data_IF_426754028141
#
_entry.id   IF_426754028141
#
_cell.length_a   1.000
_cell.length_b   1.000
_cell.length_c   1.000
_cell.angle_alpha   90.00
_cell.angle_beta   90.00
_cell.angle_gamma   90.00
#
_symmetry.space_group_name_H-M   'P 1'
#
loop_
_entity.id
_entity.type
_entity.pdbx_description
1 polymer ?
#
# COMPACT_ATOMS: atom_id res chain seq x y z
N UNK A 1 24.77 9.81 8.78
CA UNK A 1 23.66 9.48 9.35
C UNK A 1 21.98 9.65 8.90
N UNK A 2 21.17 9.59 10.24
CA UNK A 2 20.23 9.04 9.73
C UNK A 2 19.45 10.15 8.39
N UNK A 3 19.57 11.50 9.21
CA UNK A 3 19.10 12.74 9.21
C UNK A 3 19.35 12.93 7.08
N UNK A 4 20.49 12.60 6.74
CA UNK A 4 20.73 12.55 5.86
C UNK A 4 20.12 11.63 4.77
N UNK A 5 19.45 10.38 5.24
CA UNK A 5 18.88 9.50 4.33
C UNK A 5 17.50 9.75 4.80
N UNK A 6 16.94 10.10 5.04
CA UNK A 6 15.56 10.84 5.59
C UNK A 6 15.57 12.30 5.25
N UNK A 7 16.22 12.85 4.63
CA UNK A 7 16.06 14.36 4.33
C UNK A 7 15.12 14.21 2.66
N UNK A 8 14.08 15.41 2.87
CA UNK A 8 12.66 14.79 1.64
C UNK A 8 13.19 14.69 0.28
N UNK A 9 14.21 15.13 -0.12
CA UNK A 9 14.72 14.37 -1.28
C UNK A 9 15.16 12.85 -1.40
N UNK A 10 15.81 12.89 -0.54
CA UNK A 10 16.49 11.25 -0.11
C UNK A 10 15.57 10.52 -0.12
N UNK A 11 14.29 10.56 0.58
CA UNK A 11 13.32 10.14 1.09
C UNK A 11 12.22 9.75 -0.22
N UNK A 12 11.98 10.63 -1.17
CA UNK A 12 11.18 10.80 -2.18
C UNK A 12 11.86 9.21 -2.96
N UNK A 13 13.31 10.12 -3.26
CA UNK A 13 13.21 8.91 -4.33
C UNK A 13 13.81 7.28 -3.44
N UNK A 14 13.90 7.17 -2.70
CA UNK A 14 13.59 5.70 -1.68
C UNK A 14 12.35 5.11 -1.96
N UNK A 15 11.42 5.90 -1.58
CA UNK A 15 9.99 5.62 -1.87
C UNK A 15 9.49 4.98 -3.40
N UNK A 16 10.32 5.79 -4.57
CA UNK A 16 10.17 5.38 -5.96
C UNK A 16 10.77 4.49 -6.12
N UNK A 17 12.06 4.45 -5.70
CA UNK A 17 12.99 3.04 -5.98
C UNK A 17 12.24 1.92 -5.53
N UNK A 18 11.60 1.50 -4.29
CA UNK A 18 11.05 0.52 -3.50
C UNK A 18 10.30 0.27 -4.06
N UNK A 19 9.38 1.37 -4.62
CA UNK A 19 7.92 1.00 -5.34
C UNK A 19 8.58 -0.49 -6.92
N UNK A 20 9.71 0.65 -7.49
CA UNK A 20 9.81 0.43 -8.57
C UNK A 20 10.34 -1.29 -8.80
N UNK A 21 11.29 -1.64 -7.80
CA UNK A 21 11.92 -3.11 -7.35
C UNK A 21 10.24 -3.91 -6.48
N UNK A 22 9.47 -3.52 -5.61
CA UNK A 22 8.52 -4.17 -5.35
C UNK A 22 7.76 -5.30 -6.03
N UNK A 23 7.67 -6.56 -5.55
CA UNK A 23 6.74 -7.67 -6.08
C UNK A 23 5.18 -6.98 -6.01
N UNK A 24 5.10 -6.54 -4.64
CA UNK A 24 3.42 -6.18 -4.60
C UNK A 24 3.99 -4.64 -3.45
N UNK A 25 2.53 -4.22 -3.38
CA UNK A 25 2.76 -3.36 -2.30
C UNK A 25 1.42 -3.00 -1.46
N UNK A 26 2.04 -3.16 -0.08
CA UNK A 26 0.62 -3.70 1.06
C UNK A 26 0.00 -1.99 1.55
N UNK A 27 -0.82 -1.97 1.16
CA UNK A 27 -1.81 -0.47 1.58
C UNK A 27 -2.54 -0.84 2.74
N UNK A 28 -2.04 -0.33 4.02
CA UNK A 28 -2.90 -0.53 5.49
C UNK A 28 -3.35 0.70 5.07
N UNK A 29 -5.12 0.90 4.65
CA UNK A 29 -6.17 1.63 4.65
C UNK A 29 -6.31 1.82 5.99
N UNK A 30 -6.56 2.80 6.58
CA UNK A 30 -6.95 3.37 8.06
C UNK A 30 -7.48 4.90 7.71
N UNK A 31 -8.03 5.56 8.59
CA UNK A 31 -8.48 6.89 8.00
C UNK A 31 -7.08 7.62 8.17
N UNK A 32 -6.19 7.63 9.11
CA UNK A 32 -5.06 8.50 8.98
C UNK A 32 -4.13 8.46 7.82
N UNK A 33 -3.99 6.93 7.00
CA UNK A 33 -3.61 6.86 5.57
C UNK A 33 -4.40 7.28 4.46
N UNK A 34 -5.36 7.20 4.78
CA UNK A 34 -6.45 7.55 3.13
C UNK A 34 -6.59 9.26 3.45
N UNK A 35 -6.15 9.98 4.39
CA UNK A 35 -6.23 11.39 4.43
C UNK A 35 -4.39 11.64 4.04
N UNK A 36 -3.47 10.72 4.20
CA UNK A 36 -1.82 11.35 4.23
C UNK A 36 -2.17 11.57 2.60
N UNK A 37 -1.27 12.74 2.12
CA UNK A 37 -0.56 13.32 0.91
C UNK A 37 0.35 12.05 0.01
N UNK A 38 0.99 12.14 1.37
CA UNK A 38 2.09 11.03 0.86
C UNK A 38 1.59 9.41 0.42
N UNK A 39 0.98 9.05 1.28
CA UNK A 39 0.38 7.74 1.38
C UNK A 39 -0.30 8.17 0.02
N UNK A 40 -1.18 8.89 -0.50
CA UNK A 40 -2.02 8.56 -1.61
C UNK A 40 -1.37 8.63 -2.61
N UNK A 41 -0.21 9.26 -2.71
CA UNK A 41 0.89 9.51 -3.82
C UNK A 41 1.69 8.12 -4.32
N UNK A 42 2.26 7.37 -2.59
CA UNK A 42 2.74 6.36 -2.85
C UNK A 42 1.91 5.37 -3.69
N UNK A 43 0.49 5.25 -3.21
CA UNK A 43 -0.06 4.44 -3.90
C UNK A 43 -0.32 4.49 -5.08
N UNK A 44 -0.64 5.79 -5.65
CA UNK A 44 -0.85 6.40 -6.65
C UNK A 44 0.31 5.76 -7.87
N UNK A 45 1.46 5.69 -7.44
CA UNK A 45 2.83 5.51 -8.41
C UNK A 45 2.78 4.14 -8.35
N UNK A 46 2.27 3.25 -7.40
CA UNK A 46 2.35 2.07 -7.65
C UNK A 46 1.39 1.62 -8.67
N UNK A 47 -0.27 2.11 -8.73
CA UNK A 47 -1.00 2.05 -9.43
C UNK A 47 -0.49 2.18 -11.08
N UNK A 48 -0.21 3.20 -10.80
CA UNK A 48 0.65 3.53 -12.31
C UNK A 48 1.83 2.77 -12.60
N UNK A 49 2.70 1.86 -12.06
CA UNK A 49 3.33 1.24 -12.54
C UNK A 49 3.06 -0.04 -12.44
N UNK A 50 1.71 -0.33 -12.62
CA UNK A 50 1.03 -1.83 -12.16
C UNK A 50 1.55 -2.89 -11.31
N UNK A 51 1.97 -2.49 -10.19
CA UNK A 51 2.26 -3.30 -9.10
C UNK A 51 1.24 -3.66 -8.70
N UNK A 52 0.84 -5.02 -8.26
CA UNK A 52 -0.16 -5.78 -7.36
C UNK A 52 -0.33 -5.21 -6.47
N UNK A 53 -1.40 -4.70 -6.03
CA UNK A 53 -1.53 -3.89 -4.30
C UNK A 53 -2.50 -4.67 -3.43
N UNK A 54 -2.03 -4.91 -2.20
CA UNK A 54 -2.77 -5.49 -1.32
C UNK A 54 -3.53 -4.75 -0.21
N UNK A 55 -4.65 -3.85 -0.50
CA UNK A 55 -5.01 -3.62 1.06
C UNK A 55 -5.61 -4.03 1.90
N UNK A 56 -5.03 -3.52 2.96
CA UNK A 56 -5.06 -4.41 4.64
C UNK A 56 -6.59 -3.36 5.17
N UNK A 57 -7.47 -3.65 5.38
CA UNK A 57 -8.18 -2.63 5.73
C UNK A 57 -8.51 -2.68 7.72
N UNK A 58 -7.77 -1.47 8.57
CA UNK A 58 -7.86 -1.58 9.25
C UNK A 58 -9.40 -0.94 9.90
N UNK A 59 -9.95 -0.03 9.46
CA UNK A 59 -11.28 0.84 10.06
C UNK A 59 -12.01 0.75 8.10
N UNK A 60 -12.88 1.60 9.03
CA UNK A 60 -14.09 1.62 8.19
C UNK A 60 -13.99 3.08 6.63
N UNK A 61 -12.44 3.20 7.23
CA UNK A 61 -12.73 4.50 6.11
C UNK A 61 -12.66 4.48 4.90
N UNK A 62 -13.35 5.41 3.73
CA UNK A 62 -13.12 5.18 2.75
C UNK A 62 -11.65 5.63 2.32
N UNK A 63 -11.17 5.00 0.88
CA UNK A 63 -10.25 5.51 -0.09
C UNK A 63 -10.06 6.85 -0.61
N UNK A 64 -9.12 7.84 -0.58
CA UNK A 64 -8.97 8.78 -1.04
C UNK A 64 -9.61 8.85 -2.28
N UNK A 65 -10.30 9.88 -3.07
CA UNK A 65 -11.00 9.94 -4.01
C UNK A 65 -10.24 9.95 -5.50
N UNK A 66 -8.72 10.08 -5.01
CA UNK A 66 -7.98 10.02 -6.78
C UNK A 66 -7.57 8.48 -6.87
N UNK A 67 -8.07 7.48 -5.86
CA UNK A 67 -7.33 6.47 -5.98
C UNK A 67 -8.06 5.48 -5.79
N UNK A 68 -9.48 6.09 -5.86
CA UNK A 68 -10.70 5.07 -4.93
C UNK A 68 -11.02 4.33 -6.27
N UNK A 69 -10.70 4.79 -7.78
CA UNK A 69 -11.34 3.90 -8.70
C UNK A 69 -10.38 2.71 -9.24
N UNK A 70 -9.49 3.19 -9.13
CA UNK A 70 -7.96 2.16 -9.28
C UNK A 70 -8.13 1.23 -8.32
N UNK A 71 -8.08 1.08 -7.04
CA UNK A 71 -8.36 0.03 -6.04
C UNK A 71 -9.65 -0.24 -5.51
N UNK A 72 -10.71 0.18 -5.68
CA UNK A 72 -11.81 -0.19 -5.44
C UNK A 72 -12.07 -2.00 -6.16
N UNK A 73 -11.85 -2.39 -7.45
CA UNK A 73 -12.01 -3.47 -7.65
C UNK A 73 -10.86 -4.50 -6.97
N UNK A 74 -10.15 -4.05 -6.49
CA UNK A 74 -9.05 -4.89 -5.41
C UNK A 74 -9.60 -6.05 -4.74
N UNK A 75 -9.08 -7.11 -4.61
CA UNK A 75 -10.04 -7.80 -3.45
C UNK A 75 -8.57 -7.24 -2.15
N UNK A 76 -9.30 -6.71 -1.18
CA UNK A 76 -9.41 -6.19 0.21
C UNK A 76 -9.15 -7.27 1.20
N UNK A 77 -8.19 -6.85 1.95
CA UNK A 77 -8.31 -8.13 3.12
C UNK A 77 -8.83 -7.51 4.50
N UNK A 78 -9.71 -7.94 5.20
CA UNK A 78 -10.14 -6.90 6.26
C UNK A 78 -9.16 -7.65 7.55
N UNK A 79 -8.50 -6.62 8.13
CA UNK A 79 -7.42 -6.61 8.87
C UNK A 79 -7.90 -6.36 10.21
N UNK A 80 -9.46 -5.76 10.62
CA UNK A 80 -10.12 -5.78 11.81
C UNK A 80 -9.64 -6.52 12.78
N UNK A 81 -9.60 -7.64 12.41
CA UNK A 81 -9.18 -9.06 12.99
C UNK A 81 -8.03 -9.46 12.96
N UNK A 82 -6.58 -9.21 13.08
CA UNK A 82 -5.32 -9.99 12.90
C UNK A 82 -5.26 -11.50 12.81
N UNK A 83 -5.96 -11.80 13.74
CA UNK A 83 -5.67 -13.33 14.24
C UNK A 83 -6.53 -13.92 13.04
N UNK A 84 -8.01 -13.74 12.62
CA UNK A 84 -8.29 -14.39 11.51
C UNK A 84 -8.40 -13.71 10.33
N UNK A 85 -7.46 -13.19 10.17
CA UNK A 85 -7.02 -12.35 8.77
C UNK A 85 -5.39 -12.44 7.77
N UNK A 86 -4.84 -13.28 9.47
CA UNK A 86 -3.28 -12.72 9.03
C UNK A 86 -2.96 -14.12 7.93
N UNK A 87 -3.82 -15.43 7.79
CA UNK A 87 -3.72 -16.32 7.07
C UNK A 87 -4.12 -16.04 5.30
N UNK A 88 -5.32 -15.20 5.82
CA UNK A 88 -5.45 -14.82 4.10
C UNK A 88 -4.47 -13.86 3.59
N UNK A 89 -3.68 -13.41 4.30
CA UNK A 89 -2.59 -12.15 4.06
C UNK A 89 -1.58 -12.82 3.36
N UNK A 90 -1.35 -14.19 4.32
CA UNK A 90 -0.05 -14.60 3.22
C UNK A 90 -0.39 -15.63 2.40
N UNK A 91 -1.28 -16.23 2.39
CA UNK A 91 -2.20 -16.72 1.07
C UNK A 91 -2.17 -15.34 -0.05
N UNK A 92 -2.60 -15.09 0.45
CA UNK A 92 -2.68 -13.84 -1.10
C UNK A 92 -1.26 -12.91 -1.32
N UNK A 93 -0.16 -13.26 -0.33
CA UNK A 93 1.18 -12.41 -0.85
C UNK A 93 1.93 -13.90 -1.51
N UNK A 94 1.56 -14.85 -1.01
CA UNK A 94 2.55 -16.03 -1.92
C UNK A 94 1.99 -16.12 -3.23
N UNK A 95 0.72 -16.01 -3.18
CA UNK A 95 0.17 -16.02 -4.81
C UNK A 95 0.44 -14.81 -5.70
N UNK A 96 0.54 -13.71 -5.19
CA UNK A 96 1.31 -12.54 -5.92
C UNK A 96 2.76 -12.78 -6.21
N UNK A 97 3.69 -13.09 -4.94
CA UNK A 97 4.98 -13.34 -5.36
C UNK A 97 5.16 -14.60 -5.92
N UNK A 98 4.51 -15.56 -6.02
CA UNK A 98 4.99 -16.88 -7.15
C UNK A 98 4.87 -16.59 -8.75
N UNK A 99 4.20 -15.41 -9.01
CA UNK A 99 3.99 -15.05 -10.40
C UNK A 99 4.96 -14.50 -10.63
#
# INVERSE_FOLDING_TARGET
DKEGIYSSSNYKELIVDAIEVAKAVIFISSENSNSSINVIREIGYAVNMKKPILPLILDEAPYAKSIRLDISDIDQIDFKNPVASSKKLITSLMYVLNK
#
